data_IF_716820704830
#
_entry.id   IF_716820704830
#
_cell.length_a   1.000
_cell.length_b   1.000
_cell.length_c   1.000
_cell.angle_alpha   90.00
_cell.angle_beta   90.00
_cell.angle_gamma   90.00
#
_symmetry.space_group_name_H-M   'P 1'
#
loop_
_entity.id
_entity.type
_entity.pdbx_description
1 polymer ?
#
# COMPACT_ATOMS: atom_id res chain seq x y z
N UNK A 1 14.80 29.36 25.60
CA UNK A 1 13.10 28.94 26.47
C UNK A 1 12.93 27.88 25.14
N UNK A 2 12.96 26.47 25.71
CA UNK A 2 12.12 25.41 24.62
C UNK A 2 11.08 25.73 24.36
N UNK A 3 10.53 25.48 23.40
CA UNK A 3 9.24 26.33 22.71
C UNK A 3 8.14 25.30 22.99
N UNK A 4 8.03 23.91 23.00
CA UNK A 4 7.26 22.93 24.14
C UNK A 4 7.64 23.43 25.67
N UNK A 5 8.63 24.04 26.31
CA UNK A 5 8.08 24.34 27.93
C UNK A 5 7.09 25.53 28.31
N UNK A 6 6.77 25.99 26.62
CA UNK A 6 5.73 27.16 27.28
C UNK A 6 4.43 26.58 26.85
N UNK A 7 4.37 25.36 26.58
CA UNK A 7 3.09 24.62 26.54
C UNK A 7 2.54 24.35 27.67
N UNK A 8 1.19 24.84 27.93
CA UNK A 8 0.11 24.96 29.06
C UNK A 8 -0.39 23.34 29.30
N UNK A 9 -0.49 22.45 28.45
CA UNK A 9 -0.77 21.44 29.31
C UNK A 9 0.92 20.57 28.79
N UNK A 10 0.75 19.84 29.69
CA UNK A 10 2.13 18.82 30.05
C UNK A 10 2.14 17.60 30.81
N UNK A 11 1.32 16.76 30.08
CA UNK A 11 0.48 15.41 30.34
C UNK A 11 1.21 14.46 30.07
N UNK A 12 1.99 13.57 31.36
CA UNK A 12 2.80 12.12 31.40
C UNK A 12 1.48 11.18 30.77
N UNK A 13 2.27 10.32 29.80
CA UNK A 13 1.58 9.00 29.20
C UNK A 13 2.36 7.95 29.80
N UNK A 14 3.71 7.81 29.49
CA UNK A 14 4.55 6.87 29.99
C UNK A 14 4.40 5.24 29.35
N UNK A 15 4.42 5.27 28.10
CA UNK A 15 4.06 3.71 27.52
C UNK A 15 5.45 3.27 27.27
N UNK A 16 5.16 1.64 26.82
CA UNK A 16 6.00 1.02 26.71
C UNK A 16 6.72 0.48 25.50
N UNK A 17 5.88 1.03 24.47
CA UNK A 17 7.04 0.57 22.58
C UNK A 17 5.25 1.34 22.05
N UNK A 18 6.04 1.03 20.98
CA UNK A 18 5.61 1.89 19.30
C UNK A 18 4.40 1.61 19.49
N UNK A 19 3.55 0.65 19.69
CA UNK A 19 2.11 -0.17 19.66
C UNK A 19 1.27 0.41 20.56
N UNK A 20 1.40 0.68 21.74
CA UNK A 20 0.72 1.22 22.75
C UNK A 20 0.59 2.56 22.68
N UNK A 21 1.89 2.77 22.01
CA UNK A 21 2.53 4.76 21.73
C UNK A 21 0.86 5.20 20.46
N UNK A 22 0.93 4.55 19.65
CA UNK A 22 0.09 4.66 18.14
C UNK A 22 -1.57 4.30 18.81
N UNK A 23 -1.50 3.37 19.45
CA UNK A 23 -3.19 3.51 20.38
C UNK A 23 -3.38 4.64 21.17
N UNK A 24 -2.26 4.81 22.55
CA UNK A 24 -3.25 5.57 22.36
C UNK A 24 -3.37 7.20 22.04
N UNK A 25 -2.69 7.38 20.87
CA UNK A 25 -2.80 8.59 20.10
C UNK A 25 -4.31 8.61 19.83
N UNK A 26 -3.95 7.17 18.95
CA UNK A 26 -5.65 7.26 18.33
C UNK A 26 -6.68 6.87 19.16
N UNK A 27 -6.58 6.89 20.68
CA UNK A 27 -7.90 7.55 21.10
C UNK A 27 -7.94 8.24 22.03
N UNK A 28 -6.49 9.08 22.18
CA UNK A 28 -7.03 10.79 22.39
C UNK A 28 -7.74 11.11 21.25
N UNK A 29 -7.74 11.52 19.93
CA UNK A 29 -8.22 11.79 18.61
C UNK A 29 -9.23 11.12 18.73
N UNK A 30 -10.14 10.59 19.38
CA UNK A 30 -11.05 9.88 19.33
C UNK A 30 -12.09 10.25 20.61
N UNK A 31 -11.34 10.48 21.71
CA UNK A 31 -11.80 11.45 22.98
C UNK A 31 -11.84 12.63 22.41
N UNK A 32 -10.93 13.60 21.79
CA UNK A 32 -10.97 14.80 22.24
C UNK A 32 -12.39 15.45 20.71
N UNK A 33 -12.18 14.32 19.66
CA UNK A 33 -13.36 14.52 18.48
C UNK A 33 -14.71 14.65 18.87
N UNK A 34 -15.18 14.07 20.12
CA UNK A 34 -16.44 14.55 21.21
C UNK A 34 -16.81 15.78 21.27
N UNK A 35 -15.89 16.81 21.56
CA UNK A 35 -15.58 18.45 21.80
C UNK A 35 -15.30 19.37 20.72
N UNK A 36 -14.12 18.74 19.90
CA UNK A 36 -13.59 19.73 19.23
C UNK A 36 -13.47 18.92 17.55
N UNK A 37 -13.41 19.50 16.93
CA UNK A 37 -13.67 19.29 15.13
C UNK A 37 -11.88 19.09 15.00
N UNK A 38 -11.60 17.94 15.12
CA UNK A 38 -9.91 17.41 15.10
C UNK A 38 -9.56 17.69 13.52
N UNK A 39 -8.89 18.59 13.35
CA UNK A 39 -7.88 18.73 11.78
C UNK A 39 -6.66 18.96 12.00
N UNK A 40 -5.72 19.10 11.36
CA UNK A 40 -4.15 19.12 11.34
C UNK A 40 -4.06 19.51 10.43
N UNK A 41 -2.77 20.84 10.34
CA UNK A 41 -1.95 21.32 9.84
C UNK A 41 -0.47 20.45 10.07
N UNK A 42 -0.09 19.11 9.81
CA UNK A 42 1.26 18.53 10.03
C UNK A 42 2.45 19.48 9.27
N UNK A 43 3.37 19.22 10.21
CA UNK A 43 4.80 19.91 10.52
C UNK A 43 5.93 19.22 11.11
N UNK A 44 6.13 17.94 10.90
CA UNK A 44 6.85 16.93 12.10
C UNK A 44 8.34 17.56 11.81
N UNK A 45 9.03 18.47 12.72
CA UNK A 45 10.37 18.17 13.33
C UNK A 45 10.97 17.70 14.27
N UNK A 46 11.94 17.68 14.28
CA UNK A 46 12.32 16.20 15.62
C UNK A 46 13.33 17.54 16.26
N UNK A 47 13.65 17.86 17.85
CA UNK A 47 14.81 18.51 18.26
C UNK A 47 14.77 17.64 19.84
N UNK A 48 15.81 16.88 19.74
CA UNK A 48 16.08 15.63 21.09
C UNK A 48 15.53 15.34 21.11
N UNK A 49 14.73 14.71 22.08
CA UNK A 49 13.70 13.50 22.73
C UNK A 49 12.59 13.85 21.99
N UNK A 50 11.83 15.48 21.57
CA UNK A 50 10.62 15.92 21.24
C UNK A 50 10.41 15.87 19.70
N UNK A 51 9.14 15.40 19.60
CA UNK A 51 8.60 15.75 18.02
C UNK A 51 7.52 16.80 18.19
N UNK A 52 8.06 17.96 17.68
CA UNK A 52 7.09 18.83 16.84
C UNK A 52 5.73 17.71 15.94
N UNK A 53 4.57 18.21 16.41
CA UNK A 53 3.53 17.07 15.75
C UNK A 53 3.12 18.34 14.31
N UNK A 54 2.90 19.30 14.87
CA UNK A 54 2.24 20.37 13.62
C UNK A 54 0.99 21.35 14.66
N UNK A 55 0.12 21.76 14.22
CA UNK A 55 -0.93 22.33 14.65
C UNK A 55 -2.79 21.85 14.49
N UNK A 56 -2.93 21.91 15.16
CA UNK A 56 -4.77 21.01 15.67
C UNK A 56 -5.30 22.02 15.62
N UNK A 57 -6.73 22.02 15.49
CA UNK A 57 -7.74 22.97 16.02
C UNK A 57 -7.82 23.28 17.30
N UNK A 58 -7.41 22.07 18.19
CA UNK A 58 -7.04 22.15 19.59
C UNK A 58 -5.69 23.65 20.14
N UNK A 59 -4.93 23.60 19.26
CA UNK A 59 -3.41 24.40 19.69
C UNK A 59 -2.79 23.60 18.60
N UNK A 60 -1.32 23.89 19.22
CA UNK A 60 0.07 23.15 18.96
C UNK A 60 0.17 21.85 19.98
N UNK A 61 1.28 20.98 19.14
CA UNK A 61 1.34 19.39 19.77
C UNK A 61 2.54 19.37 19.80
N UNK A 62 3.50 18.55 20.88
CA UNK A 62 4.55 18.20 20.51
C UNK A 62 4.15 16.80 21.85
N UNK A 63 5.09 15.78 20.90
CA UNK A 63 5.26 14.36 21.68
C UNK A 63 7.06 14.40 21.63
N UNK A 64 7.35 13.69 23.51
CA UNK A 64 8.47 13.48 23.87
C UNK A 64 8.36 11.82 24.03
N UNK A 65 9.89 11.97 23.47
CA UNK A 65 10.30 10.02 23.84
C UNK A 65 11.03 9.56 25.08
N UNK A 66 10.81 8.56 25.96
CA UNK A 66 12.05 7.91 26.42
C UNK A 66 13.15 7.58 26.06
N UNK A 67 12.53 6.90 24.71
CA UNK A 67 13.32 5.88 23.59
C UNK A 67 12.37 6.00 22.55
N UNK A 68 13.05 5.60 21.00
CA UNK A 68 12.34 5.72 19.90
C UNK A 68 11.15 4.91 20.36
N UNK A 69 9.95 5.51 19.86
CA UNK A 69 8.58 4.90 19.64
C UNK A 69 7.59 4.45 21.23
N UNK A 70 8.36 5.27 22.49
CA UNK A 70 7.97 5.19 23.63
C UNK A 70 7.60 6.61 24.16
N UNK A 71 6.29 7.10 24.17
CA UNK A 71 5.90 8.84 24.03
C UNK A 71 5.87 8.21 25.87
N UNK A 72 6.89 9.62 26.41
CA UNK A 72 6.95 9.72 27.96
C UNK A 72 5.79 11.09 28.18
N UNK A 73 5.84 11.96 27.21
CA UNK A 73 4.74 13.01 27.62
C UNK A 73 4.20 13.77 26.58
N UNK A 74 3.29 14.22 26.40
CA UNK A 74 2.45 15.05 25.46
C UNK A 74 2.00 16.69 26.04
N UNK A 75 2.79 17.73 25.20
CA UNK A 75 2.43 18.89 25.57
C UNK A 75 1.92 19.69 24.25
N UNK A 76 0.73 20.01 24.90
CA UNK A 76 0.14 20.82 24.39
C UNK A 76 -0.03 22.38 24.72
N UNK A 77 0.10 23.77 23.64
CA UNK A 77 -0.48 24.63 23.69
C UNK A 77 -1.20 25.15 23.08
N UNK A 78 -3.02 25.29 24.25
CA UNK A 78 -4.03 26.00 23.67
C UNK A 78 -4.33 27.17 23.11
N UNK A 79 -5.00 27.05 22.05
CA UNK A 79 -5.73 28.72 21.47
C UNK A 79 -6.71 28.93 22.83
N UNK A 80 -7.69 28.14 24.24
CA UNK A 80 -8.13 28.65 24.92
C UNK A 80 -8.08 27.99 26.22
N UNK A 81 -8.81 28.83 27.29
CA UNK A 81 -8.88 27.77 28.36
C UNK A 81 -9.89 26.96 28.01
N UNK A 82 -10.84 26.97 28.02
CA UNK A 82 -11.60 26.16 27.56
C UNK A 82 -11.56 24.55 26.90
N UNK A 83 -11.07 24.92 25.55
CA UNK A 83 -10.35 23.80 25.00
C UNK A 83 -9.50 23.37 26.03
N UNK A 84 -8.43 23.88 26.87
CA UNK A 84 -7.43 23.07 27.81
C UNK A 84 -8.00 21.76 29.05
N UNK A 85 -9.41 22.02 29.39
CA UNK A 85 -10.04 21.21 30.26
C UNK A 85 -10.51 20.02 29.31
N UNK A 86 -11.01 20.28 28.41
CA UNK A 86 -11.01 19.16 27.57
C UNK A 86 -10.10 18.70 26.78
N UNK A 87 -9.31 18.53 26.57
CA UNK A 87 -8.04 18.39 26.28
C UNK A 87 -7.77 17.41 27.17
N UNK A 88 -7.10 18.08 28.02
CA UNK A 88 -6.85 17.01 29.60
C UNK A 88 -7.86 15.57 30.43
N UNK A 89 -9.06 16.23 29.77
CA UNK A 89 -9.98 14.92 30.07
C UNK A 89 -9.99 14.06 29.07
N UNK A 90 -9.82 14.68 27.68
CA UNK A 90 -9.46 13.19 26.50
C UNK A 90 -8.01 12.52 26.82
N UNK A 91 -7.22 13.11 26.75
CA UNK A 91 -5.75 12.65 27.30
C UNK A 91 -5.81 11.72 29.08
N UNK A 92 -6.61 11.62 29.72
CA UNK A 92 -6.96 11.18 31.13
C UNK A 92 -7.74 9.61 30.61
N UNK A 93 -8.65 9.85 29.66
CA UNK A 93 -9.39 8.82 28.83
C UNK A 93 -8.28 7.85 28.35
N UNK A 94 -7.73 8.47 27.35
CA UNK A 94 -6.96 7.84 26.30
C UNK A 94 -5.90 6.89 27.04
N UNK A 95 -5.34 7.62 28.32
CA UNK A 95 -4.46 6.86 29.27
C UNK A 95 -5.08 5.74 29.61
N UNK A 96 -6.48 5.55 30.48
CA UNK A 96 -7.05 4.71 30.81
C UNK A 96 -7.78 3.61 29.76
N UNK A 97 -8.13 3.66 28.96
CA UNK A 97 -8.92 3.73 28.12
C UNK A 97 -8.31 2.90 26.84
N UNK A 98 -6.86 2.96 26.26
CA UNK A 98 -6.22 2.75 24.81
C UNK A 98 -5.91 1.27 24.19
N UNK A 99 -6.81 0.05 24.80
CA UNK A 99 -6.70 -0.81 24.73
C UNK A 99 -8.41 -1.21 24.49
N UNK A 100 -9.15 -0.42 24.67
CA UNK A 100 -10.41 -1.15 24.95
C UNK A 100 -11.30 -0.44 23.24
N UNK A 101 -11.00 -1.22 22.66
CA UNK A 101 -11.90 -0.96 21.07
C UNK A 101 -12.95 -1.92 20.94
N UNK A 102 -13.82 -1.28 20.24
CA UNK A 102 -14.82 -2.06 19.28
C UNK A 102 -14.90 -2.90 18.17
N UNK A 103 -15.50 -3.72 17.80
CA UNK A 103 -15.12 -4.07 16.81
C UNK A 103 -16.43 -3.55 15.77
N UNK A 104 -16.22 -3.70 15.16
CA UNK A 104 -17.10 -3.04 13.33
C UNK A 104 -17.31 -3.65 12.61
N UNK A 105 -17.96 -4.52 11.76
CA UNK A 105 -17.95 -4.65 10.24
C UNK A 105 -18.18 -3.72 9.00
N UNK A 106 -17.34 -4.20 8.52
CA UNK A 106 -16.96 -3.25 7.27
C UNK A 106 -17.10 -3.88 5.92
N UNK A 107 -18.09 -3.20 4.72
CA UNK A 107 -18.74 -3.50 3.93
C UNK A 107 -18.07 -2.75 2.84
N UNK A 108 -17.03 -2.92 2.17
CA UNK A 108 -16.25 -2.34 0.80
C UNK A 108 -17.23 -3.01 -0.31
N UNK A 109 -17.27 -1.74 -0.81
CA UNK A 109 -18.26 -2.29 -2.72
C UNK A 109 -17.54 -1.49 -3.34
N UNK A 110 -17.28 -2.19 -4.44
CA UNK A 110 -16.51 -2.60 -5.48
C UNK A 110 -17.33 -2.78 -6.63
N UNK A 111 -17.43 -1.90 -8.06
CA UNK A 111 -17.82 -2.15 -9.09
C UNK A 111 -16.88 -2.67 -9.82
N UNK A 112 -16.96 -3.82 -10.30
CA UNK A 112 -16.15 -4.86 -11.15
C UNK A 112 -16.16 -4.82 -12.63
N UNK A 113 -16.99 -4.55 -13.22
CA UNK A 113 -17.55 -4.15 -14.71
C UNK A 113 -17.76 -5.37 -14.96
N UNK A 114 -17.02 -6.33 -16.16
CA UNK A 114 -17.56 -7.60 -16.40
C UNK A 114 -16.87 -8.63 -15.99
N UNK A 115 -16.31 -8.40 -14.58
CA UNK A 115 -15.47 -9.92 -13.16
C UNK A 115 -16.56 -10.14 -12.34
N UNK A 116 -16.53 -11.28 -12.41
CA UNK A 116 -17.22 -11.87 -10.93
C UNK A 116 -16.42 -12.67 -9.90
N UNK A 117 -16.45 -12.23 -8.65
CA UNK A 117 -16.02 -13.95 -7.44
C UNK A 117 -16.87 -14.74 -7.30
N UNK A 118 -16.70 -15.78 -6.82
CA UNK A 118 -17.18 -16.70 -6.51
C UNK A 118 -17.24 -16.51 -4.83
N UNK A 119 -18.14 -17.03 -4.06
CA UNK A 119 -18.31 -16.77 -2.57
C UNK A 119 -17.44 -17.48 -1.65
N UNK A 120 -16.58 -16.41 -0.85
CA UNK A 120 -15.51 -16.85 -0.21
C UNK A 120 -15.67 -16.67 0.85
N UNK A 121 -15.22 -16.83 1.84
CA UNK A 121 -15.30 -17.05 3.22
C UNK A 121 -13.88 -17.58 4.12
N UNK A 122 -13.15 -16.82 4.74
CA UNK A 122 -11.95 -16.97 5.36
C UNK A 122 -12.06 -16.24 6.49
N UNK A 123 -11.25 -16.54 7.50
CA UNK A 123 -10.86 -15.45 8.60
C UNK A 123 -11.81 -14.39 9.05
N UNK A 124 -12.54 -14.93 9.10
CA UNK A 124 -13.72 -13.68 9.29
C UNK A 124 -13.80 -12.80 8.14
N UNK A 125 -13.56 -12.89 7.18
CA UNK A 125 -13.70 -11.97 5.66
C UNK A 125 -14.60 -13.06 4.69
N UNK A 126 -15.29 -12.22 4.00
CA UNK A 126 -16.45 -12.76 2.91
C UNK A 126 -15.70 -11.76 1.89
N UNK A 127 -16.03 -12.61 0.91
CA UNK A 127 -16.35 -11.89 -0.86
C UNK A 127 -17.52 -12.66 -1.32
N UNK A 128 -18.19 -11.38 -1.61
CA UNK A 128 -19.60 -12.27 -2.78
C UNK A 128 -19.85 -10.97 -3.90
N UNK A 129 -19.91 -11.31 -5.13
CA UNK A 129 -20.55 -11.13 -6.24
C UNK A 129 -22.04 -10.97 -6.19
N UNK A 130 -22.93 -9.77 -7.00
CA UNK A 130 -24.16 -9.92 -7.32
C UNK A 130 -24.03 -9.44 -8.57
N UNK A 131 -24.49 -10.20 -9.04
CA UNK A 131 -24.98 -9.64 -10.53
C UNK A 131 -26.19 -8.98 -10.86
N UNK A 132 -26.19 -7.98 -11.81
CA UNK A 132 -27.15 -6.86 -11.27
C UNK A 132 -28.32 -7.79 -12.71
N UNK A 133 -29.35 -8.42 -12.13
CA UNK A 133 -30.16 -8.92 -12.65
C UNK A 133 -31.37 -7.70 -13.68
N UNK A 134 -31.09 -6.62 -13.29
CA UNK A 134 -32.08 -5.88 -13.66
C UNK A 134 -31.14 -4.21 -14.66
N UNK A 135 -31.08 -5.08 -15.79
CA UNK A 135 -30.41 -3.77 -16.98
C UNK A 135 -29.23 -2.85 -16.16
N UNK A 136 -28.86 -2.60 -15.51
CA UNK A 136 -27.30 -2.04 -15.47
C UNK A 136 -26.40 -3.12 -15.80
N UNK A 137 -25.32 -3.05 -16.57
CA UNK A 137 -23.83 -4.03 -16.91
C UNK A 137 -23.02 -3.94 -15.54
N UNK A 138 -23.69 -3.64 -14.75
CA UNK A 138 -22.39 -3.67 -13.95
C UNK A 138 -22.66 -4.80 -12.43
N UNK A 139 -21.52 -5.54 -12.35
CA UNK A 139 -21.28 -6.25 -11.36
C UNK A 139 -20.83 -5.57 -9.98
N UNK A 140 -21.35 -6.00 -9.33
CA UNK A 140 -20.63 -5.50 -8.15
C UNK A 140 -20.39 -6.83 -6.67
N UNK A 141 -19.11 -6.19 -6.55
CA UNK A 141 -18.57 -7.11 -5.67
C UNK A 141 -18.56 -6.02 -3.96
N UNK A 142 -18.82 -7.19 -3.31
CA UNK A 142 -19.04 -6.86 -1.58
C UNK A 142 -17.68 -7.83 -1.32
N UNK A 143 -17.02 -6.64 -0.50
CA UNK A 143 -15.99 -7.70 0.59
C UNK A 143 -16.12 -7.33 1.98
N UNK A 144 -16.96 -8.08 2.72
CA UNK A 144 -16.89 -7.64 4.40
C UNK A 144 -15.45 -8.33 5.26
N UNK A 145 -15.61 -7.76 6.02
CA UNK A 145 -14.45 -8.01 6.91
C UNK A 145 -14.38 -6.63 8.65
N UNK A 146 -13.61 -7.50 9.39
CA UNK A 146 -13.64 -7.10 11.03
C UNK A 146 -13.10 -5.66 10.93
N UNK A 147 -13.14 -4.87 11.77
CA UNK A 147 -12.20 -3.81 12.07
C UNK A 147 -12.21 -3.33 13.62
N UNK A 148 -11.47 -3.22 13.96
CA UNK A 148 -11.11 -2.69 15.71
C UNK A 148 -10.75 -0.96 15.76
N UNK A 149 -11.88 -0.61 16.24
CA UNK A 149 -12.10 0.94 16.44
C UNK A 149 -12.31 1.21 17.69
N UNK A 150 -11.97 2.79 18.22
CA UNK A 150 -12.41 3.20 19.35
C UNK A 150 -14.05 3.79 19.85
N UNK A 151 -14.05 4.64 18.51
CA UNK A 151 -15.25 5.13 18.34
C UNK A 151 -15.51 5.49 16.82
N UNK A 152 -16.21 6.04 16.49
CA UNK A 152 -16.49 6.62 14.73
C UNK A 152 -15.78 7.31 14.29
N UNK A 153 -14.77 8.28 15.23
CA UNK A 153 -14.06 9.10 14.58
C UNK A 153 -12.50 8.24 14.04
N UNK A 154 -12.02 7.94 15.02
CA UNK A 154 -11.19 6.01 14.70
C UNK A 154 -11.63 5.47 13.53
N UNK A 155 -12.60 5.10 13.48
CA UNK A 155 -13.17 3.91 12.38
C UNK A 155 -12.69 4.34 11.12
N UNK A 156 -13.38 5.69 11.00
CA UNK A 156 -13.23 6.38 9.45
C UNK A 156 -11.91 6.62 9.16
N UNK A 157 -11.22 7.04 10.63
CA UNK A 157 -9.25 7.01 9.75
C UNK A 157 -9.01 5.53 9.57
N UNK A 158 -9.30 4.37 10.01
CA UNK A 158 -9.19 2.61 9.91
C UNK A 158 -9.26 2.07 8.82
N UNK A 159 -10.80 2.41 8.66
CA UNK A 159 -11.44 1.55 7.30
C UNK A 159 -10.99 2.41 6.46
N UNK A 160 -10.44 3.45 5.95
CA UNK A 160 -10.06 3.62 5.09
C UNK A 160 -8.70 3.77 4.47
N UNK A 161 -7.66 3.28 5.19
CA UNK A 161 -5.96 2.32 5.75
C UNK A 161 -6.50 1.03 5.38
N UNK A 162 -7.20 0.72 5.94
CA UNK A 162 -7.43 -1.10 5.31
C UNK A 162 -7.94 -1.48 4.01
N UNK A 163 -8.94 -0.55 3.78
CA UNK A 163 -9.60 -0.38 2.16
C UNK A 163 -8.34 -0.06 0.80
N UNK A 164 -7.45 0.39 1.80
CA UNK A 164 -6.52 0.70 0.10
C UNK A 164 -5.82 -0.36 0.49
N UNK A 165 -5.52 -0.53 1.60
CA UNK A 165 -4.66 -1.85 1.58
C UNK A 165 -4.87 -3.65 0.91
N UNK A 166 -6.48 -3.56 1.08
CA UNK A 166 -7.33 -4.29 0.56
C UNK A 166 -7.37 -4.03 -1.00
N UNK A 167 -7.50 -2.95 -1.57
CA UNK A 167 -7.25 -2.85 -2.71
C UNK A 167 -5.80 -2.82 -3.82
N UNK A 168 -4.99 -3.04 -2.81
CA UNK A 168 -3.57 -3.01 -3.02
C UNK A 168 -3.21 -4.44 -3.48
N UNK A 169 -4.08 -5.27 -2.58
CA UNK A 169 -3.86 -6.51 -2.32
C UNK A 169 -4.69 -7.36 -3.59
N UNK A 170 -6.14 -6.80 -3.86
CA UNK A 170 -6.77 -7.43 -4.91
C UNK A 170 -5.68 -7.10 -5.78
N UNK A 171 -4.88 -6.18 -6.55
CA UNK A 171 -4.68 -5.81 -7.58
C UNK A 171 -3.05 -6.70 -7.79
N UNK A 172 -2.62 -6.92 -6.59
CA UNK A 172 -1.59 -8.26 -7.15
C UNK A 172 -1.63 -9.80 -6.82
N UNK A 173 -3.02 -9.57 -6.58
CA UNK A 173 -3.60 -10.77 -6.65
C UNK A 173 -4.51 -11.44 -7.38
N UNK A 174 -5.07 -10.58 -8.83
CA UNK A 174 -5.75 -10.63 -9.64
C UNK A 174 -5.60 -9.64 -11.16
N UNK A 175 -4.19 -9.07 -10.94
CA UNK A 175 -3.92 -8.32 -11.72
C UNK A 175 -4.96 -6.79 -12.31
N UNK A 176 -5.85 -6.58 -11.45
CA UNK A 176 -7.20 -5.78 -11.70
C UNK A 176 -6.89 -4.80 -11.19
N UNK A 177 -7.53 -3.34 -11.66
CA UNK A 177 -8.22 -2.28 -10.31
C UNK A 177 -9.62 -2.43 -10.18
N UNK A 178 -9.70 -2.55 -8.88
CA UNK A 178 -11.27 -2.40 -8.40
C UNK A 178 -11.32 -1.22 -7.50
N UNK A 179 -12.37 -0.50 -8.70
CA UNK A 179 -12.83 1.12 -7.80
C UNK A 179 -13.84 0.61 -6.86
N UNK A 180 -12.98 1.13 -5.82
CA UNK A 180 -14.22 1.10 -4.34
C UNK A 180 -15.12 2.31 -5.02
N UNK A 181 -16.28 1.83 -4.61
CA UNK A 181 -17.63 3.08 -4.93
C UNK A 181 -18.14 3.22 -3.65
N UNK A 182 -18.35 2.89 -1.91
CA UNK A 182 -18.42 2.84 -0.85
C UNK A 182 -17.93 1.89 0.12
N UNK A 183 -17.81 2.62 0.75
CA UNK A 183 -17.59 1.66 2.39
C UNK A 183 -18.78 2.28 3.42
N UNK A 184 -19.46 1.18 3.70
CA UNK A 184 -20.72 0.96 4.72
C UNK A 184 -20.03 0.12 5.83
N UNK A 185 -20.41 0.32 7.14
CA UNK A 185 -20.19 0.16 8.46
C UNK A 185 -21.00 -0.45 9.17
N UNK A 186 -21.31 -1.68 10.21
CA UNK A 186 -22.12 -1.57 10.87
C UNK A 186 -21.53 -2.37 12.53
N UNK A 187 -22.62 -2.05 13.67
CA UNK A 187 -21.83 -2.53 14.85
C UNK A 187 -22.53 -4.22 15.23
N UNK A 188 -23.42 -4.61 14.21
CA UNK A 188 -23.89 -6.00 14.22
C UNK A 188 -22.57 -7.12 14.34
N UNK A 189 -22.58 -8.20 15.53
CA UNK A 189 -21.46 -8.92 15.03
C UNK A 189 -22.24 -10.13 13.60
N UNK A 190 -21.35 -9.79 12.80
CA UNK A 190 -21.58 -11.33 12.12
C UNK A 190 -20.51 -12.30 11.82
N UNK A 191 -21.38 -13.33 12.30
CA UNK A 191 -20.68 -14.49 12.14
C UNK A 191 -20.34 -14.97 11.08
N UNK A 192 -19.08 -15.06 10.42
CA UNK A 192 -18.85 -15.62 9.05
C UNK A 192 -18.43 -16.81 9.82
N UNK A 193 -18.86 -18.03 8.65
CA UNK A 193 -18.04 -19.31 8.87
C UNK A 193 -17.72 -19.46 7.53
N UNK A 194 -16.12 -20.15 8.04
CA UNK A 194 -14.93 -20.30 6.47
C UNK A 194 -15.96 -21.49 5.84
N UNK A 195 -15.35 -21.30 4.58
CA UNK A 195 -16.03 -22.38 3.91
C UNK A 195 -15.12 -22.53 2.25
N UNK A 196 -15.05 -24.01 1.68
CA UNK A 196 -14.58 -24.03 0.81
C UNK A 196 -14.56 -23.56 -0.43
N UNK A 197 -13.51 -23.44 -1.66
CA UNK A 197 -13.76 -22.82 -3.17
C UNK A 197 -12.92 -23.54 -3.91
N UNK A 198 -13.15 -23.64 -5.31
CA UNK A 198 -11.60 -23.40 -6.05
C UNK A 198 -10.75 -22.33 -6.09
N UNK A 199 -9.99 -23.07 -5.94
CA UNK A 199 -8.37 -21.68 -5.78
C UNK A 199 -8.35 -21.99 -7.58
N UNK A 200 -7.48 -20.21 -7.91
CA UNK A 200 -6.69 -20.15 -8.89
C UNK A 200 -5.58 -21.00 -8.89
N UNK A 201 -4.87 -21.48 -10.01
CA UNK A 201 -3.65 -22.43 -10.32
C UNK A 201 -2.61 -21.28 -9.86
N UNK A 202 -1.72 -21.80 -8.92
CA UNK A 202 -0.57 -21.36 -8.12
C UNK A 202 0.02 -20.99 -9.27
N UNK A 203 -0.06 -21.30 -10.40
CA UNK A 203 1.58 -21.38 -11.42
C UNK A 203 0.70 -20.51 -12.39
N UNK A 204 -0.17 -19.78 -12.32
CA UNK A 204 -0.78 -18.44 -13.30
C UNK A 204 0.14 -17.53 -13.45
N UNK A 205 0.42 -17.16 -14.83
CA UNK A 205 1.07 -15.77 -14.96
C UNK A 205 0.59 -14.33 -15.48
N UNK A 206 -0.38 -15.37 -16.87
CA UNK A 206 -1.38 -14.61 -17.37
C UNK A 206 -2.83 -14.16 -16.68
N UNK A 207 -3.24 -12.55 -16.87
CA UNK A 207 -4.83 -12.91 -16.44
C UNK A 207 -5.79 -13.81 -16.94
N UNK A 208 -5.76 -14.56 -18.22
CA UNK A 208 -6.00 -14.99 -18.95
C UNK A 208 -6.03 -16.49 -17.70
N UNK A 209 -5.45 -17.03 -17.03
CA UNK A 209 -5.29 -18.39 -16.61
C UNK A 209 -6.08 -18.12 -15.28
N UNK A 210 -6.38 -16.80 -14.70
CA UNK A 210 -6.77 -16.64 -13.56
C UNK A 210 -8.48 -17.21 -13.24
N UNK A 211 -8.96 -17.06 -14.20
CA UNK A 211 -10.41 -17.28 -14.09
C UNK A 211 -11.03 -18.82 -13.69
N UNK A 212 -11.61 -19.23 -12.99
CA UNK A 212 -11.84 -20.71 -12.81
C UNK A 212 -13.32 -20.75 -13.62
N UNK A 213 -14.16 -19.61 -13.78
CA UNK A 213 -15.33 -20.22 -14.98
C UNK A 213 -14.85 -19.34 -16.10
N UNK A 214 -13.93 -18.91 -17.12
CA UNK A 214 -13.58 -18.37 -18.04
C UNK A 214 -14.85 -17.90 -18.96
N UNK A 215 -15.57 -18.50 -18.99
CA UNK A 215 -17.23 -18.51 -20.26
C UNK A 215 -17.82 -17.19 -19.62
N UNK A 216 -18.09 -17.06 -18.11
CA UNK A 216 -18.49 -16.42 -17.21
C UNK A 216 -17.71 -15.32 -16.56
N UNK A 217 -16.77 -15.35 -17.09
CA UNK A 217 -15.39 -14.20 -15.99
C UNK A 217 -15.55 -14.36 -14.64
N UNK A 218 -15.84 -15.92 -14.28
CA UNK A 218 -15.67 -15.61 -12.53
C UNK A 218 -14.13 -16.04 -12.00
N UNK A 219 -13.74 -15.43 -11.19
CA UNK A 219 -11.94 -15.32 -10.50
C UNK A 219 -12.51 -15.92 -8.92
N UNK A 220 -11.90 -16.24 -8.47
CA UNK A 220 -11.30 -16.50 -7.12
C UNK A 220 -9.76 -16.36 -6.82
N UNK A 221 -10.30 -16.49 -5.06
CA UNK A 221 -9.04 -15.65 -4.69
C UNK A 221 -7.82 -16.84 -3.96
N UNK A 222 -7.02 -17.04 -4.03
CA UNK A 222 -6.31 -17.91 -3.05
C UNK A 222 -6.63 -17.39 -1.99
N UNK A 223 -5.76 -19.00 -0.78
CA UNK A 223 -6.36 -18.84 0.98
C UNK A 223 -5.20 -17.39 1.22
N UNK A 224 -4.23 -17.51 0.64
CA UNK A 224 -3.38 -16.71 1.36
C UNK A 224 -3.28 -15.34 1.30
N UNK A 225 -4.43 -15.01 0.31
CA UNK A 225 -4.75 -13.21 0.54
C UNK A 225 -5.49 -13.10 1.60
N UNK A 226 -6.32 -14.09 2.11
CA UNK A 226 -6.64 -13.51 3.40
C UNK A 226 -6.31 -13.61 4.32
N UNK A 227 -5.12 -14.60 4.32
CA UNK A 227 -4.13 -14.66 5.66
C UNK A 227 -3.38 -12.96 5.78
N UNK A 228 -2.81 -13.01 4.63
CA UNK A 228 -2.14 -11.56 4.97
C UNK A 228 -3.04 -10.91 5.09
N UNK A 229 -4.42 -10.37 4.41
CA UNK A 229 -5.13 -9.38 4.48
C UNK A 229 -5.55 -9.70 6.43
N UNK A 230 -5.50 -10.62 6.79
CA UNK A 230 -5.81 -10.80 8.22
C UNK A 230 -5.01 -10.00 8.86
N UNK A 231 -3.56 -10.47 9.06
CA UNK A 231 -2.63 -9.59 9.09
C UNK A 231 -2.77 -8.06 9.08
N UNK A 232 -3.18 -7.55 8.13
CA UNK A 232 -3.57 -6.01 7.82
C UNK A 232 -4.52 -5.54 8.31
N UNK A 233 -5.41 -5.99 9.02
CA UNK A 233 -6.84 -6.10 9.88
C UNK A 233 -6.49 -6.10 11.01
N UNK A 234 -5.47 -6.60 11.60
CA UNK A 234 -5.38 -7.15 13.26
C UNK A 234 -4.07 -6.42 13.14
N UNK A 235 -3.49 -5.39 13.02
CA UNK A 235 -1.86 -4.97 13.40
C UNK A 235 -2.05 -3.69 12.44
N UNK A 236 -1.74 -2.03 13.38
CA UNK A 236 -1.41 -1.13 13.40
C UNK A 236 -0.13 -0.80 13.03
N UNK A 237 1.02 -1.58 13.41
CA UNK A 237 2.68 -1.60 12.58
C UNK A 237 2.94 -3.22 12.69
N UNK A 238 3.75 -3.16 11.15
CA UNK A 238 3.74 -4.22 10.61
C UNK A 238 5.27 -4.15 10.75
N UNK A 239 5.71 -5.62 10.95
CA UNK A 239 7.06 -6.50 11.37
C UNK A 239 7.59 -6.18 10.15
N UNK A 240 8.67 -5.74 9.21
CA UNK A 240 9.70 -5.44 8.17
C UNK A 240 9.28 -6.36 6.96
N UNK A 241 8.90 -7.61 7.01
CA UNK A 241 8.59 -8.34 6.02
C UNK A 241 7.23 -8.11 5.44
N UNK A 242 6.19 -8.29 6.46
CA UNK A 242 4.83 -7.64 5.83
C UNK A 242 4.62 -6.20 5.16
N UNK A 243 5.63 -5.14 5.68
CA UNK A 243 5.45 -3.87 5.27
C UNK A 243 6.47 -3.88 3.87
N UNK A 244 7.02 -4.96 3.77
CA UNK A 244 8.10 -4.65 2.60
C UNK A 244 6.87 -5.22 1.52
N UNK A 245 6.02 -6.61 1.89
CA UNK A 245 5.29 -7.11 0.56
C UNK A 245 3.95 -6.32 0.42
N UNK A 246 3.68 -5.27 1.48
CA UNK A 246 2.61 -4.00 1.19
C UNK A 246 3.29 -2.91 0.46
N UNK A 247 3.93 -2.70 0.84
CA UNK A 247 4.95 -1.30 0.15
C UNK A 247 5.11 -1.76 -1.70
N UNK A 248 5.70 -3.16 -2.01
CA UNK A 248 5.06 -4.14 -3.31
C UNK A 248 4.09 -3.76 -3.78
N UNK A 249 3.33 -4.72 -2.92
CA UNK A 249 1.87 -4.28 -3.57
C UNK A 249 0.99 -2.96 -3.76
N UNK A 250 1.78 -2.02 -3.47
CA UNK A 250 1.05 -0.59 -3.54
C UNK A 250 1.92 -0.18 -4.54
N UNK A 251 3.13 -0.27 -4.37
CA UNK A 251 4.04 -0.26 -6.07
C UNK A 251 3.40 -1.12 -7.66
N UNK A 252 2.59 -2.21 -7.01
CA UNK A 252 2.39 -2.71 -8.26
C UNK A 252 0.52 -2.13 -8.70
N UNK A 253 0.29 -1.64 -7.53
CA UNK A 253 -1.22 -1.24 -7.85
C UNK A 253 -0.99 0.46 -8.42
N UNK A 254 -0.22 1.51 -7.66
CA UNK A 254 0.20 2.51 -8.66
C UNK A 254 0.69 2.24 -10.32
N UNK A 255 1.57 1.67 -10.24
CA UNK A 255 1.47 1.01 -11.72
C UNK A 255 0.39 0.67 -12.53
N UNK A 256 -0.58 -0.01 -12.19
CA UNK A 256 -1.40 -0.97 -12.70
C UNK A 256 -2.52 0.76 -13.03
N UNK A 257 -2.39 1.72 -11.82
CA UNK A 257 -3.38 2.80 -11.69
C UNK A 257 -2.95 3.60 -12.96
N UNK A 258 -1.45 3.66 -13.50
CA UNK A 258 -1.01 4.62 -14.26
C UNK A 258 -1.28 4.06 -15.30
N UNK A 259 -1.05 2.89 -15.56
CA UNK A 259 -1.45 2.01 -16.86
C UNK A 259 -2.66 2.40 -17.38
N UNK A 260 -3.73 2.38 -16.46
CA UNK A 260 -5.55 2.63 -16.62
C UNK A 260 -5.73 3.94 -17.01
N UNK A 261 -4.77 4.81 -16.84
CA UNK A 261 -4.64 6.28 -16.72
C UNK A 261 -4.20 6.77 -18.27
N UNK A 262 -3.41 5.68 -18.99
CA UNK A 262 -2.72 5.61 -20.19
C UNK A 262 -3.72 5.06 -21.04
N UNK A 263 -4.37 4.20 -20.52
CA UNK A 263 -5.36 3.16 -21.47
C UNK A 263 -6.21 3.96 -21.95
N UNK A 264 -6.59 4.82 -20.93
CA UNK A 264 -8.57 5.59 -20.78
C UNK A 264 -8.28 6.93 -21.64
N UNK A 265 -6.77 7.73 -21.58
CA UNK A 265 -7.02 9.08 -22.40
C UNK A 265 -6.84 8.91 -23.30
N UNK A 266 -7.38 9.76 -24.25
CA UNK A 266 -6.86 10.19 -25.78
C UNK A 266 -5.59 10.54 -25.98
N UNK A 267 -4.92 11.42 -25.19
CA UNK A 267 -4.22 12.23 -25.45
C UNK A 267 -2.47 11.91 -24.77
N UNK A 268 -2.41 10.68 -24.24
CA UNK A 268 -1.54 10.93 -23.40
C UNK A 268 -0.72 9.22 -23.68
N UNK A 269 -1.25 8.37 -24.51
CA UNK A 269 -0.53 7.25 -25.40
C UNK A 269 0.82 7.02 -25.44
N UNK A 270 1.41 8.44 -25.35
CA UNK A 270 2.73 8.57 -26.22
C UNK A 270 4.06 9.76 -25.68
N UNK A 271 3.72 10.08 -23.72
CA UNK A 271 4.40 10.96 -23.61
C UNK A 271 5.42 10.21 -23.16
N UNK A 272 6.66 10.57 -23.83
CA UNK A 272 7.80 9.67 -23.03
C UNK A 272 8.31 10.23 -21.52
N UNK A 273 8.92 9.10 -21.16
CA UNK A 273 9.03 9.27 -19.67
C UNK A 273 8.03 9.12 -18.62
N UNK A 274 6.72 9.18 -19.24
CA UNK A 274 5.80 8.64 -18.68
C UNK A 274 5.40 7.01 -18.34
N UNK A 275 5.56 6.45 -19.74
CA UNK A 275 6.13 4.88 -19.71
C UNK A 275 7.09 4.77 -19.27
N UNK A 276 8.39 5.15 -19.74
CA UNK A 276 9.64 5.03 -18.47
C UNK A 276 9.10 4.98 -17.42
N UNK A 277 8.66 5.81 -16.27
CA UNK A 277 7.92 5.99 -14.90
C UNK A 277 6.88 4.71 -14.76
N UNK A 278 6.28 4.52 -15.40
CA UNK A 278 5.43 3.42 -15.01
C UNK A 278 6.17 2.06 -15.56
N UNK A 279 6.95 1.72 -16.58
CA UNK A 279 8.27 0.11 -16.51
C UNK A 279 9.00 0.26 -14.84
N UNK A 280 9.75 1.56 -14.94
CA UNK A 280 10.79 2.08 -13.54
C UNK A 280 9.38 1.64 -12.42
N UNK A 281 8.59 1.85 -12.20
CA UNK A 281 7.86 1.55 -11.27
C UNK A 281 7.32 0.29 -10.95
N UNK A 282 6.99 -0.02 -12.16
CA UNK A 282 6.57 -1.78 -12.08
C UNK A 282 7.65 -2.38 -11.71
N UNK A 283 9.08 -2.59 -12.42
CA UNK A 283 10.43 -3.26 -11.92
C UNK A 283 10.60 -3.18 -10.52
N UNK A 284 10.67 -1.69 -9.56
CA UNK A 284 11.19 -1.02 -8.80
C UNK A 284 10.04 -2.00 -7.63
N UNK A 285 9.06 -2.01 -8.32
CA UNK A 285 8.12 -3.29 -6.95
C UNK A 285 8.56 -4.93 -6.68
N UNK A 286 10.07 -5.49 -7.16
CA UNK A 286 10.64 -6.02 -7.05
C UNK A 286 11.67 -5.82 -6.11
N UNK A 287 12.05 -4.40 -5.41
CA UNK A 287 13.08 -4.51 -4.70
C UNK A 287 12.08 -4.53 -3.23
N UNK A 288 11.49 -3.99 -2.88
CA UNK A 288 10.90 -4.29 -1.59
C UNK A 288 10.77 -6.21 -1.33
N UNK A 289 10.40 -7.03 -1.93
CA UNK A 289 10.30 -8.68 -1.61
C UNK A 289 11.81 -8.73 -2.04
N UNK A 290 12.88 -8.68 -3.14
CA UNK A 290 14.19 -8.84 -2.85
C UNK A 290 15.65 -8.21 -1.59
N UNK A 291 14.53 -7.87 -1.03
CA UNK A 291 15.11 -7.12 0.78
C UNK A 291 14.14 -8.02 1.73
N UNK A 292 13.57 -8.79 1.33
CA UNK A 292 12.71 -9.70 2.33
C UNK A 292 13.88 -10.21 3.53
N UNK A 293 14.74 -11.37 2.74
CA UNK A 293 15.99 -11.60 3.12
C UNK A 293 16.88 -11.03 4.01
N UNK A 294 17.26 -10.38 5.02
CA UNK A 294 18.07 -9.83 5.29
C UNK A 294 19.28 -10.33 5.46
N UNK A 295 20.41 -9.78 3.85
CA UNK A 295 21.61 -10.02 3.85
C UNK A 295 22.45 -8.69 4.62
N UNK A 296 23.70 -9.42 5.50
CA UNK A 296 24.44 -8.45 5.76
C UNK A 296 25.19 -7.53 4.44
N UNK A 297 25.56 -6.33 5.01
CA UNK A 297 25.83 -5.48 3.92
C UNK A 297 27.50 -5.74 3.63
N UNK A 298 27.85 -6.44 2.15
CA UNK A 298 29.36 -6.78 2.27
C UNK A 298 30.03 -5.58 1.70
N UNK A 299 30.77 -5.32 1.99
CA UNK A 299 31.70 -4.40 0.71
C UNK A 299 32.86 -5.13 0.63
N UNK A 300 33.42 -4.76 -1.03
CA UNK A 300 34.58 -5.32 -1.41
C UNK A 300 35.84 -4.80 -0.85
N UNK A 301 36.84 -5.86 -0.52
CA UNK A 301 37.74 -5.73 0.05
C UNK A 301 38.69 -4.70 -0.62
N UNK A 302 38.63 -4.77 -1.75
CA UNK A 302 39.64 -3.62 -2.29
C UNK A 302 39.32 -2.55 -2.75
N UNK A 303 38.21 -2.19 -3.09
CA UNK A 303 37.37 -0.81 -3.88
C UNK A 303 36.64 -0.42 -2.68
N UNK A 304 35.82 -1.01 -1.67
CA UNK A 304 35.24 -0.62 -0.47
C UNK A 304 33.94 -0.35 -1.12
N UNK A 305 33.19 -0.68 -2.09
CA UNK A 305 32.10 -0.37 -2.82
C UNK A 305 31.36 -1.95 -2.56
N UNK A 306 30.16 -1.67 -2.40
CA UNK A 306 29.09 -2.66 -1.85
C UNK A 306 28.90 -3.80 -2.86
N UNK A 307 29.16 -4.94 -2.23
CA UNK A 307 29.42 -6.25 -2.93
C UNK A 307 28.04 -6.70 -3.49
N UNK A 308 26.54 -6.27 -2.81
CA UNK A 308 25.57 -6.63 -3.14
C UNK A 308 24.89 -5.51 -3.42
N UNK A 309 24.72 -4.98 -5.62
CA UNK A 309 23.75 -3.62 -5.64
C UNK A 309 22.37 -4.29 -5.45
N UNK A 310 21.70 -3.85 -5.62
CA UNK A 310 20.23 -3.62 -5.90
C UNK A 310 19.66 -4.67 -6.82
N UNK A 311 20.16 -4.29 -8.06
CA UNK A 311 20.03 -5.00 -9.15
C UNK A 311 20.46 -6.55 -9.12
N UNK A 312 21.43 -7.11 -8.03
CA UNK A 312 22.00 -8.38 -8.28
C UNK A 312 20.50 -9.00 -7.37
N UNK A 313 20.51 -8.42 -6.39
CA UNK A 313 19.13 -8.98 -5.29
C UNK A 313 17.92 -9.29 -6.02
N UNK A 314 17.61 -7.88 -7.02
CA UNK A 314 16.53 -8.34 -8.00
C UNK A 314 16.57 -9.61 -8.87
N UNK A 315 17.90 -9.74 -9.53
CA UNK A 315 17.98 -10.45 -10.42
C UNK A 315 18.02 -12.21 -9.45
N UNK A 316 18.63 -12.14 -8.56
CA UNK A 316 18.33 -13.62 -7.41
C UNK A 316 17.09 -13.59 -7.30
N UNK A 317 16.21 -12.37 -6.89
CA UNK A 317 14.92 -13.04 -7.09
C UNK A 317 14.24 -13.51 -8.12
N UNK A 318 14.21 -12.90 -9.19
CA UNK A 318 13.84 -13.56 -10.72
C UNK A 318 14.26 -14.45 -10.82
N UNK A 319 15.39 -15.10 -10.39
CA UNK A 319 15.87 -16.39 -11.01
C UNK A 319 15.08 -17.32 -10.43
N UNK A 320 15.20 -17.38 -9.37
CA UNK A 320 14.16 -18.26 -8.28
C UNK A 320 12.92 -19.04 -8.50
N UNK A 321 12.04 -17.81 -9.21
CA UNK A 321 11.25 -17.80 -9.67
C UNK A 321 10.55 -18.08 -11.33
N UNK A 322 11.12 -17.12 -11.77
CA UNK A 322 11.31 -17.34 -13.19
C UNK A 322 12.39 -18.15 -14.03
N UNK A 323 11.99 -18.62 -15.40
CA UNK A 323 12.80 -19.16 -16.45
C UNK A 323 14.26 -17.79 -16.57
N UNK A 324 15.41 -18.87 -16.96
CA UNK A 324 16.45 -18.03 -17.02
C UNK A 324 16.63 -16.59 -18.13
N UNK A 325 15.38 -17.18 -19.05
CA UNK A 325 15.21 -15.83 -20.32
C UNK A 325 14.79 -15.37 -20.10
N UNK A 326 13.79 -15.02 -18.88
CA UNK A 326 12.86 -14.11 -18.77
C UNK A 326 13.80 -13.33 -17.07
N UNK A 327 14.01 -14.05 -16.22
CA UNK A 327 14.51 -13.44 -15.23
C UNK A 327 15.84 -12.19 -16.24
N UNK A 328 16.54 -12.98 -16.85
CA UNK A 328 17.59 -11.95 -17.50
C UNK A 328 17.19 -10.93 -18.41
N UNK A 329 16.41 -10.99 -18.86
CA UNK A 329 15.65 -9.70 -19.36
C UNK A 329 14.73 -8.67 -18.33
N UNK A 330 14.13 -8.57 -17.28
CA UNK A 330 13.87 -8.55 -15.94
C UNK A 330 14.99 -7.46 -15.57
N UNK A 331 16.15 -8.36 -15.15
CA UNK A 331 17.50 -8.07 -14.70
C UNK A 331 18.35 -7.19 -15.72
N UNK A 332 18.50 -7.59 -16.83
CA UNK A 332 19.54 -7.09 -17.84
C UNK A 332 19.31 -5.76 -18.84
N UNK A 333 17.69 -5.83 -19.24
CA UNK A 333 17.34 -4.91 -19.90
C UNK A 333 15.96 -4.04 -19.36
N UNK A 334 15.36 -4.43 -18.47
CA UNK A 334 13.90 -3.88 -17.35
C UNK A 334 14.99 -3.06 -16.18
N UNK A 335 15.27 -3.81 -15.57
CA UNK A 335 15.97 -2.93 -14.28
C UNK A 335 17.04 -2.07 -15.07
N UNK A 336 17.76 -2.46 -15.65
CA UNK A 336 19.07 -1.15 -16.37
C UNK A 336 19.02 -0.08 -17.26
N UNK A 337 17.58 -0.28 -17.61
CA UNK A 337 16.36 1.09 -18.24
C UNK A 337 16.10 1.80 -17.33
N UNK A 338 15.39 1.06 -16.18
CA UNK A 338 14.81 1.49 -14.93
C UNK A 338 16.19 2.55 -14.50
N UNK A 339 17.43 1.87 -14.04
CA UNK A 339 18.65 2.27 -13.25
C UNK A 339 18.81 3.69 -14.55
N UNK A 340 19.05 3.57 -15.57
CA UNK A 340 19.65 4.73 -16.72
C UNK A 340 18.13 5.88 -16.86
N UNK A 341 17.15 5.60 -16.51
CA UNK A 341 16.18 6.66 -16.32
C UNK A 341 16.23 7.17 -15.07
N UNK A 342 15.92 6.80 -13.89
CA UNK A 342 15.66 7.53 -13.11
C UNK A 342 17.12 7.62 -12.58
N UNK A 343 18.47 7.19 -12.66
CA UNK A 343 19.41 8.04 -12.13
C UNK A 343 20.51 8.80 -12.94
N UNK A 344 20.36 8.36 -14.04
CA UNK A 344 21.28 9.49 -15.19
C UNK A 344 20.07 9.93 -15.84
N UNK A 345 19.11 10.61 -15.94
CA UNK A 345 17.83 11.38 -16.48
C UNK A 345 18.02 10.53 -18.07
N UNK A 346 18.10 9.18 -18.45
CA UNK A 346 17.74 8.83 -19.40
C UNK A 346 16.37 8.15 -19.96
N UNK A 347 15.62 8.65 -20.50
CA UNK A 347 14.40 7.83 -20.68
C UNK A 347 14.31 7.12 -21.85
N UNK A 348 13.87 6.15 -22.18
CA UNK A 348 14.31 5.56 -23.55
C UNK A 348 13.98 6.01 -25.48
N UNK A 349 13.17 6.89 -25.34
CA UNK A 349 13.02 7.98 -26.45
C UNK A 349 12.77 9.48 -25.70
N UNK A 350 13.22 10.72 -26.27
CA UNK A 350 12.63 12.15 -26.62
C UNK A 350 11.65 12.46 -27.38
N UNK A 351 11.48 11.77 -28.37
CA UNK A 351 10.66 12.04 -29.71
C UNK A 351 9.20 11.44 -29.07
N UNK A 352 8.10 12.51 -29.42
CA UNK A 352 6.83 12.24 -29.10
C UNK A 352 6.40 12.26 -30.51
N UNK A 353 4.76 11.43 -30.66
CA UNK A 353 4.34 11.05 -31.24
C UNK A 353 3.86 11.99 -32.08
N UNK A 354 3.56 12.75 -32.99
CA UNK A 354 2.61 13.60 -33.42
C UNK A 354 1.79 13.33 -34.78
N UNK A 355 1.73 12.14 -34.98
CA UNK A 355 0.82 11.70 -36.16
C UNK A 355 1.67 11.43 -36.88
N UNK A 356 3.17 11.51 -37.29
CA UNK A 356 4.03 11.07 -38.48
C UNK A 356 5.13 10.53 -37.55
N UNK A 357 5.51 9.55 -38.39
CA UNK A 357 6.69 8.84 -38.13
C UNK A 357 7.84 8.86 -39.16
N UNK A 358 8.87 9.56 -38.58
CA UNK A 358 10.22 9.46 -38.73
C UNK A 358 11.41 9.06 -38.24
N UNK A 359 12.28 8.03 -39.09
CA UNK A 359 13.31 7.13 -38.68
C UNK A 359 14.31 8.27 -38.63
N UNK A 360 14.88 8.58 -37.12
CA UNK A 360 16.05 8.93 -36.76
C UNK A 360 16.55 8.16 -36.51
N UNK A 361 18.37 7.97 -36.58
CA UNK A 361 19.60 7.62 -35.65
C UNK A 361 19.24 8.39 -34.02
N UNK A 362 19.62 7.02 -33.75
CA UNK A 362 19.45 7.41 -31.51
C UNK A 362 20.81 8.13 -31.96
N UNK A 363 20.67 8.91 -31.57
CA UNK A 363 21.85 9.90 -30.96
C UNK A 363 22.75 9.49 -29.78
N UNK A 364 22.22 8.61 -29.12
CA UNK A 364 23.21 7.62 -28.17
C UNK A 364 23.83 6.57 -28.80
N UNK A 365 23.30 5.40 -29.84
CA UNK A 365 23.74 4.24 -29.91
C UNK A 365 24.03 4.29 -31.35
N UNK A 366 24.14 5.86 -32.06
CA UNK A 366 24.37 5.79 -33.45
C UNK A 366 24.42 4.68 -34.72
N UNK A 367 23.58 3.35 -34.32
CA UNK A 367 23.43 2.09 -34.75
C UNK A 367 21.78 1.58 -34.71
N UNK A 368 21.03 2.56 -34.05
CA UNK A 368 19.57 2.24 -33.69
C UNK A 368 18.92 3.22 -34.45
N UNK A 369 17.95 2.81 -34.48
CA UNK A 369 16.71 4.06 -34.84
C UNK A 369 15.89 4.79 -33.54
N UNK A 370 15.89 5.53 -33.30
CA UNK A 370 14.73 6.27 -32.61
C UNK A 370 13.61 5.61 -32.73
N UNK A 371 12.91 4.71 -31.44
CA UNK A 371 11.53 4.65 -31.82
C UNK A 371 10.29 5.43 -31.34
N UNK A 372 9.59 6.35 -31.57
CA UNK A 372 8.96 7.53 -31.42
C UNK A 372 7.98 7.52 -30.59
N UNK A 373 7.35 6.17 -30.40
CA UNK A 373 6.61 5.33 -28.70
C UNK A 373 7.20 4.75 -28.07
N UNK A 374 6.93 5.18 -26.82
CA UNK A 374 7.44 4.61 -25.57
C UNK A 374 6.72 3.33 -25.49
N UNK A 375 6.63 1.76 -25.25
CA UNK A 375 5.62 0.92 -24.82
C UNK A 375 5.54 0.54 -23.43
N UNK A 376 4.55 0.13 -22.97
CA UNK A 376 4.47 -0.51 -21.36
C UNK A 376 4.56 -1.48 -21.31
N UNK A 377 5.90 -2.30 -20.68
CA UNK A 377 5.62 -3.75 -20.91
C UNK A 377 5.06 -4.36 -19.83
N UNK A 378 3.74 -5.07 -20.89
CA UNK A 378 2.46 -5.49 -20.24
C UNK A 378 3.27 -6.16 -19.40
N UNK A 379 3.17 -7.82 -20.31
CA UNK A 379 3.98 -8.71 -19.84
C UNK A 379 5.07 -8.76 -18.32
N UNK A 380 5.98 -7.57 -18.17
CA UNK A 380 6.52 -7.72 -16.78
C UNK A 380 5.36 -7.70 -15.54
N UNK A 381 4.22 -6.64 -15.82
CA UNK A 381 2.98 -6.76 -14.45
C UNK A 381 2.86 -8.38 -14.61
N UNK A 382 2.80 -8.94 -15.25
CA UNK A 382 2.09 -10.02 -14.95
C UNK A 382 3.52 -11.18 -14.21
N UNK A 383 5.01 -11.09 -14.65
CA UNK A 383 5.58 -11.79 -14.07
C UNK A 383 6.00 -11.11 -12.54
N UNK A 384 5.61 -9.78 -12.45
CA UNK A 384 5.68 -9.08 -11.37
C UNK A 384 4.84 -9.80 -10.24
N UNK A 385 3.43 -9.56 -10.49
CA UNK A 385 2.71 -9.67 -9.57
C UNK A 385 2.65 -11.63 -9.54
N UNK A 386 3.47 -12.54 -10.21
CA UNK A 386 3.27 -13.99 -10.30
C UNK A 386 4.95 -13.94 -9.35
N UNK A 387 5.56 -13.08 -9.00
CA UNK A 387 6.66 -13.56 -8.16
C UNK A 387 5.83 -12.82 -6.80
N UNK A 388 5.41 -11.98 -6.79
CA UNK A 388 4.48 -11.18 -5.19
C UNK A 388 4.08 -12.34 -4.54
N UNK A 389 3.04 -13.39 -5.47
CA UNK A 389 2.13 -14.20 -5.36
C UNK A 389 3.18 -14.78 -4.48
N UNK A 390 4.62 -15.94 -5.33
CA UNK A 390 4.80 -16.45 -4.87
C UNK A 390 5.56 -16.42 -3.66
N UNK A 391 6.21 -15.24 -3.54
CA UNK A 391 6.65 -14.57 -2.23
C UNK A 391 5.93 -14.59 -0.76
N UNK A 392 4.96 -13.53 -1.10
CA UNK A 392 3.65 -14.12 -0.29
C UNK A 392 3.40 -15.49 0.31
N UNK A 393 3.01 -16.29 -0.31
CA UNK A 393 3.06 -17.89 -0.07
C UNK A 393 4.10 -18.49 0.59
N UNK A 394 5.76 -17.98 0.40
CA UNK A 394 6.53 -18.32 0.99
C UNK A 394 6.51 -17.79 2.49
N UNK A 395 6.52 -16.28 3.18
CA UNK A 395 6.41 -15.61 3.65
C UNK A 395 5.41 -16.09 4.73
N UNK A 396 4.44 -16.64 4.19
CA UNK A 396 3.32 -16.99 5.28
C UNK A 396 3.14 -18.65 5.91
N UNK A 397 4.11 -19.69 5.22
CA UNK A 397 4.14 -20.67 5.66
C UNK A 397 5.29 -20.69 6.50
#
# INVERSE_FOLDING_TARGET
>A
MREWEKADIKFEVCLKDCEESNLFLRKFYDEISKYIKVAWNFQPHRKERVIYVGMATFGEMWIEYVQKGRISKVYIKTDSEESKKQIEEALACAKRNHTDMKEYRITAVFNTEDVSFCSMCKNGIQVKSVNSDIGEEDNWTYINFPVYAFGLFDLEYVKMQKVNYLMHLLCAYTNLIFKCKRIMYSDEKLEVKDNEWEEPNEDWVNIDEEFIDEKNKVMSLRKEFFDIFKIVLNKDAYERKIRLLLNSSQEIFCSKKMINVLLQGDEHWSMPGYVDLINAFMVSSLEPLANIEERKVEHCKECGNLIYSIRKKVGDLCYRYLPEEIAKEIKDDCYAKRSAFLHEGYPSTNEFYCGHCVPLLSPKDGNKILFPVASVNINLFDYVTYIYRKVVTEILK
#
